data_IF_121776994358
#
_entry.id   IF_121776994358
#
_cell.length_a   1.000
_cell.length_b   1.000
_cell.length_c   1.000
_cell.angle_alpha   90.00
_cell.angle_beta   90.00
_cell.angle_gamma   90.00
#
_symmetry.space_group_name_H-M   'P 1'
#
loop_
_entity.id
_entity.type
_entity.pdbx_description
1 polymer ?
#
# COMPACT_ATOMS: atom_id res chain seq x y z
N UNK A 1 -9.23 1.83 8.10
CA UNK A 1 -10.24 2.01 6.99
C UNK A 1 -11.01 0.87 7.96
N UNK A 2 -12.79 0.88 7.76
CA UNK A 2 -13.64 -0.30 8.37
C UNK A 2 -13.39 -1.50 6.90
N UNK A 3 -13.45 -2.75 7.43
CA UNK A 3 -13.54 -4.33 6.63
C UNK A 3 -14.83 -4.92 6.79
N UNK A 4 -15.40 -4.26 6.51
CA UNK A 4 -16.99 -5.23 6.13
C UNK A 4 -16.59 -6.95 5.97
N UNK A 5 -17.04 -7.48 7.23
CA UNK A 5 -17.15 -8.76 7.26
C UNK A 5 -17.37 -9.76 5.64
N UNK A 6 -18.19 -9.49 5.27
CA UNK A 6 -18.47 -9.42 3.57
C UNK A 6 -17.22 -9.66 2.38
N UNK A 7 -16.54 -8.81 2.80
CA UNK A 7 -15.40 -8.54 1.93
C UNK A 7 -14.18 -8.51 2.61
N UNK A 8 -14.25 -9.51 3.78
CA UNK A 8 -12.70 -9.78 4.17
C UNK A 8 -12.16 -11.17 3.58
N UNK A 9 -10.71 -10.65 2.98
CA UNK A 9 -10.04 -11.74 2.47
C UNK A 9 -8.95 -11.87 3.21
N UNK A 10 -8.29 -12.88 4.39
CA UNK A 10 -7.27 -13.54 5.01
C UNK A 10 -6.25 -14.16 4.52
N UNK A 11 -6.61 -14.98 3.02
CA UNK A 11 -5.68 -15.98 2.50
C UNK A 11 -4.39 -14.43 1.84
N UNK A 12 -3.38 -14.84 2.31
CA UNK A 12 -2.00 -14.00 2.29
C UNK A 12 -1.68 -14.32 0.61
N UNK A 13 -1.77 -15.48 0.33
CA UNK A 13 -1.31 -15.91 -1.15
C UNK A 13 -2.61 -15.21 -2.18
N UNK A 14 -3.52 -15.32 -2.03
CA UNK A 14 -4.84 -14.66 -2.91
C UNK A 14 -4.22 -13.05 -3.04
N UNK A 15 -4.23 -12.08 -1.68
CA UNK A 15 -4.05 -10.91 -1.45
C UNK A 15 -2.64 -10.91 -2.50
N UNK A 16 -1.51 -11.36 -2.19
CA UNK A 16 -0.29 -11.27 -2.93
C UNK A 16 -0.17 -11.36 -4.31
N UNK A 17 -1.19 -12.36 -5.09
CA UNK A 17 -1.33 -12.33 -5.92
C UNK A 17 -2.21 -11.09 -7.10
N UNK A 18 -3.63 -10.68 -5.94
CA UNK A 18 -4.18 -9.30 -6.41
C UNK A 18 -3.25 -8.41 -6.59
N UNK A 19 -2.50 -8.35 -5.61
CA UNK A 19 -1.38 -6.74 -5.18
C UNK A 19 -0.61 -6.91 -6.77
N UNK A 20 0.04 -8.28 -6.91
CA UNK A 20 0.59 -8.18 -8.37
C UNK A 20 0.00 -7.82 -9.35
N UNK A 21 -1.36 -8.55 -9.55
CA UNK A 21 -2.18 -7.91 -10.50
C UNK A 21 -2.82 -6.41 -10.75
N UNK A 22 -2.73 -6.12 -9.51
CA UNK A 22 -2.70 -4.15 -9.73
C UNK A 22 -1.82 -3.65 -8.94
N UNK A 23 -0.79 -3.48 -9.30
CA UNK A 23 -0.10 -3.16 -8.87
C UNK A 23 0.15 -1.06 -8.03
N UNK A 24 -0.63 -0.78 -8.70
CA UNK A 24 -1.14 0.68 -8.44
C UNK A 24 -1.97 0.88 -7.04
N UNK A 25 -1.48 1.12 -6.13
CA UNK A 25 -1.85 1.23 -4.88
C UNK A 25 -1.82 2.95 -4.25
N UNK A 26 -2.74 3.06 -3.03
CA UNK A 26 -2.84 4.45 -2.48
C UNK A 26 -2.03 4.05 -1.16
N UNK A 27 -1.41 4.93 -0.99
CA UNK A 27 -0.80 5.41 0.33
C UNK A 27 -1.12 6.42 0.68
N UNK A 28 -1.59 6.24 2.31
CA UNK A 28 -2.35 7.24 2.44
C UNK A 28 -1.45 7.27 4.49
N UNK A 29 -1.38 8.46 4.64
CA UNK A 29 -0.15 9.06 5.81
C UNK A 29 -0.81 9.94 6.36
N UNK A 30 -0.58 10.30 7.46
CA UNK A 30 -0.80 12.17 7.88
C UNK A 30 0.53 12.91 7.81
N UNK A 31 0.21 14.07 6.91
CA UNK A 31 0.79 15.25 6.91
C UNK A 31 0.13 16.71 7.02
N UNK A 32 1.02 17.13 8.10
CA UNK A 32 0.65 17.83 9.05
C UNK A 32 -0.67 18.36 9.69
N UNK A 33 -0.86 16.83 10.36
CA UNK A 33 -1.81 16.62 11.28
C UNK A 33 -3.10 16.27 10.12
N UNK A 34 -3.12 16.22 8.31
CA UNK A 34 -4.45 15.88 7.97
C UNK A 34 -4.18 14.75 7.02
N UNK A 35 -5.00 13.75 7.01
CA UNK A 35 -4.50 12.78 5.83
C UNK A 35 -4.61 12.52 4.60
N UNK A 36 -3.07 12.54 4.03
CA UNK A 36 -3.28 12.71 2.50
C UNK A 36 -2.57 11.77 1.89
N UNK A 37 -3.44 11.21 0.76
CA UNK A 37 -3.41 9.97 -0.03
C UNK A 37 -2.79 10.02 -1.60
N UNK A 38 -1.66 9.38 -2.16
CA UNK A 38 -1.65 9.03 -3.05
C UNK A 38 -1.36 8.22 -4.03
N UNK A 39 -1.63 7.91 -5.17
CA UNK A 39 -1.75 6.25 -6.12
C UNK A 39 -0.22 6.61 -6.34
N UNK A 40 0.31 5.35 -6.27
CA UNK A 40 1.58 4.76 -6.47
C UNK A 40 2.00 3.64 -6.76
N UNK A 41 2.53 3.24 -7.85
CA UNK A 41 3.45 2.08 -8.50
C UNK A 41 4.23 1.06 -7.25
N UNK A 42 3.70 0.13 -7.24
CA UNK A 42 4.27 -0.85 -5.93
C UNK A 42 4.50 -2.27 -6.50
N UNK A 43 5.70 -2.24 -6.19
CA UNK A 43 6.54 -3.96 -6.58
C UNK A 43 6.40 -4.56 -4.78
N UNK A 44 6.11 -5.80 -5.62
CA UNK A 44 5.51 -6.93 -4.13
C UNK A 44 6.32 -7.71 -3.77
N UNK A 45 6.69 -8.26 -3.12
CA UNK A 45 8.26 -9.79 -3.30
C UNK A 45 7.17 -10.10 -1.93
N UNK A 46 7.40 -11.02 -1.87
CA UNK A 46 7.10 -12.34 -0.39
C UNK A 46 7.57 -13.08 -0.66
N UNK A 47 8.75 -13.05 0.31
CA UNK A 47 9.99 -13.59 1.13
C UNK A 47 9.53 -14.42 2.45
N UNK A 48 9.97 -15.24 2.95
CA UNK A 48 9.88 -15.46 4.50
C UNK A 48 8.46 -15.49 4.83
N UNK A 49 8.03 -15.19 4.54
CA UNK A 49 6.39 -15.13 4.67
C UNK A 49 5.92 -13.48 4.88
N UNK A 50 7.21 -12.60 4.87
CA UNK A 50 7.22 -11.18 4.54
C UNK A 50 6.60 -10.88 3.78
N UNK A 51 5.57 -9.96 3.31
CA UNK A 51 5.40 -9.20 2.43
C UNK A 51 6.03 -8.15 2.15
N UNK A 52 6.36 -7.57 1.43
CA UNK A 52 7.23 -6.27 1.31
C UNK A 52 6.81 -5.23 -0.08
N UNK A 53 6.42 -4.36 0.53
CA UNK A 53 5.96 -3.17 -1.05
C UNK A 53 6.86 -2.32 -1.22
N UNK A 54 7.71 -1.54 -2.37
CA UNK A 54 8.27 -1.18 -2.37
C UNK A 54 7.74 -0.01 -3.70
N UNK A 55 8.10 1.01 -3.54
CA UNK A 55 7.75 2.24 -4.38
C UNK A 55 8.50 2.95 -4.63
N UNK A 56 7.78 4.65 -5.07
CA UNK A 56 8.85 5.57 -5.12
C UNK A 56 8.01 7.13 -5.01
N UNK A 57 8.14 7.71 -4.58
CA UNK A 57 7.56 9.31 -4.19
C UNK A 57 8.59 10.39 -5.21
N UNK A 58 7.78 11.09 -5.44
CA UNK A 58 8.35 13.00 -6.03
C UNK A 58 8.97 13.74 -4.79
N UNK A 59 10.19 14.17 -4.91
CA UNK A 59 10.77 15.19 -3.52
C UNK A 59 9.59 16.02 -3.72
N UNK A 60 8.57 16.54 -4.48
CA UNK A 60 7.55 17.10 -4.34
C UNK A 60 6.37 16.70 -3.75
N UNK A 61 5.91 15.65 -3.46
CA UNK A 61 4.98 14.48 -2.52
C UNK A 61 5.92 14.72 -1.10
N UNK A 62 4.71 15.23 -0.59
CA UNK A 62 5.26 16.26 0.89
C UNK A 62 5.19 14.35 1.71
N UNK A 63 4.40 13.06 1.33
CA UNK A 63 4.56 12.19 2.09
C UNK A 63 6.23 11.58 2.44
N UNK A 64 6.64 11.97 1.50
CA UNK A 64 8.38 11.33 1.36
C UNK A 64 9.32 11.24 2.49
N UNK A 65 8.75 12.75 3.64
CA UNK A 65 9.51 12.86 4.50
C UNK A 65 8.47 12.40 5.48
N UNK A 66 7.44 12.06 6.08
CA UNK A 66 6.15 11.67 7.03
C UNK A 66 6.40 10.35 6.93
N UNK A 67 7.07 9.48 5.98
CA UNK A 67 6.77 8.23 5.88
C UNK A 67 7.99 6.98 6.27
#
# INVERSE_FOLDING_TARGET
>A
MYRPTAFQEDNVDKLVAFMRATSLGTLVSIVNGIPFASHIPLVITLQEGVVKLTGHLAKQNPQWQVS
#
